data_IF_876917073634
#
_entry.id   IF_876917073634
#
_cell.length_a   1.000
_cell.length_b   1.000
_cell.length_c   1.000
_cell.angle_alpha   90.00
_cell.angle_beta   90.00
_cell.angle_gamma   90.00
#
_symmetry.space_group_name_H-M   'P 1'
#
loop_
_entity.id
_entity.type
_entity.pdbx_description
1 polymer ?
#
# COMPACT_ATOMS: atom_id res chain seq x y z
N UNK A 1 2.84 -10.19 -11.28
CA UNK A 1 2.38 -9.38 -11.90
C UNK A 1 0.77 -10.19 -11.56
N UNK A 2 -0.15 -9.48 -11.01
CA UNK A 2 -1.99 -10.00 -11.00
C UNK A 2 -2.65 -9.86 -12.36
N UNK A 3 -3.13 -10.97 -13.06
CA UNK A 3 -3.96 -10.76 -14.51
C UNK A 3 -5.64 -9.93 -13.82
N UNK A 4 -5.59 -9.24 -14.92
CA UNK A 4 -7.08 -8.88 -14.43
C UNK A 4 -8.31 -9.63 -13.80
N UNK A 5 -9.00 -8.95 -13.33
CA UNK A 5 -10.10 -9.99 -12.60
C UNK A 5 -9.67 -10.94 -11.49
N UNK A 6 -8.42 -10.84 -11.34
CA UNK A 6 -7.71 -12.09 -10.31
C UNK A 6 -8.23 -11.91 -8.71
N UNK A 7 -9.27 -12.82 -8.37
CA UNK A 7 -9.72 -12.45 -6.91
C UNK A 7 -8.99 -13.64 -5.99
N UNK A 8 -8.19 -12.99 -4.31
CA UNK A 8 -7.62 -14.45 -4.32
C UNK A 8 -7.47 -13.22 -2.39
N UNK A 9 -6.95 -14.42 -1.58
CA UNK A 9 -6.19 -13.74 -0.67
C UNK A 9 -4.33 -14.22 -0.17
N UNK A 10 -4.07 -13.32 -0.67
CA UNK A 10 -2.30 -13.64 -0.71
C UNK A 10 -1.46 -12.69 -0.05
N UNK A 11 -0.63 -13.01 0.17
CA UNK A 11 0.90 -12.25 0.77
C UNK A 11 1.82 -11.91 -0.42
N UNK A 12 1.95 -11.03 -0.76
CA UNK A 12 2.92 -11.06 -1.39
C UNK A 12 4.22 -10.11 -1.18
N UNK A 13 5.63 -11.17 -1.27
CA UNK A 13 6.99 -10.29 -1.24
C UNK A 13 7.73 -10.16 -2.64
N UNK A 14 7.77 -9.05 -2.96
CA UNK A 14 8.45 -8.85 -3.93
C UNK A 14 9.90 -7.64 -3.69
N UNK A 15 11.07 -8.14 -4.32
CA UNK A 15 12.18 -6.65 -4.93
C UNK A 15 11.97 -5.76 -5.44
N UNK A 16 11.08 -5.49 -6.37
CA UNK A 16 11.05 -4.47 -7.58
C UNK A 16 9.97 -3.89 -7.79
N UNK A 17 8.77 -4.67 -8.37
CA UNK A 17 7.85 -4.25 -8.73
C UNK A 17 6.07 -5.13 -8.59
N UNK A 18 5.37 -4.79 -8.12
CA UNK A 18 4.01 -5.75 -8.21
C UNK A 18 3.16 -4.52 -8.91
N UNK A 19 1.82 -5.11 -9.96
CA UNK A 19 1.32 -4.68 -10.21
C UNK A 19 0.08 -5.30 -10.36
N UNK A 20 -0.99 -4.85 -9.39
CA UNK A 20 -2.36 -4.99 -9.67
C UNK A 20 -3.29 -4.67 -10.79
N UNK A 21 -3.29 -5.49 -12.22
CA UNK A 21 -4.28 -4.89 -12.83
C UNK A 21 -5.75 -4.45 -13.19
N UNK A 22 -6.37 -3.98 -13.84
CA UNK A 22 -7.91 -3.69 -13.28
C UNK A 22 -8.60 -4.89 -13.14
N UNK A 23 -9.80 -4.52 -12.14
CA UNK A 23 -10.67 -5.13 -10.93
C UNK A 23 -9.89 -6.05 -10.61
N UNK A 24 -8.59 -6.40 -10.44
CA UNK A 24 -7.94 -7.46 -9.80
C UNK A 24 -8.35 -6.77 -7.88
N UNK A 25 -8.91 -7.93 -6.96
CA UNK A 25 -9.03 -8.25 -5.90
C UNK A 25 -8.46 -8.63 -4.96
N UNK A 26 -7.32 -8.21 -4.06
CA UNK A 26 -6.94 -8.98 -3.03
C UNK A 26 -7.74 -9.01 -1.68
N UNK A 27 -8.43 -9.83 -1.34
CA UNK A 27 -8.92 -10.04 -0.37
C UNK A 27 -8.19 -10.13 1.43
N UNK A 28 -9.12 -9.82 2.32
CA UNK A 28 -8.43 -9.43 3.29
C UNK A 28 -8.10 -11.07 3.64
N UNK A 29 -7.24 -11.60 4.52
CA UNK A 29 -5.70 -10.52 4.83
C UNK A 29 -4.82 -10.66 3.94
N UNK A 30 -4.82 -9.77 3.03
CA UNK A 30 -3.92 -9.65 1.69
C UNK A 30 -2.56 -8.41 2.28
N UNK A 31 -1.51 -8.56 1.17
CA UNK A 31 -0.68 -8.18 1.80
C UNK A 31 0.69 -7.67 0.97
N UNK A 32 1.00 -6.82 0.74
CA UNK A 32 2.41 -6.48 -0.49
C UNK A 32 3.63 -5.50 0.22
N UNK A 33 4.70 -6.69 -0.15
CA UNK A 33 5.94 -5.95 1.03
C UNK A 33 6.81 -6.05 -0.39
N UNK A 34 7.33 -4.73 -0.61
CA UNK A 34 8.37 -4.55 -1.11
C UNK A 34 9.44 -3.74 -0.08
N UNK A 35 10.48 -4.45 0.03
CA UNK A 35 11.65 -4.33 0.87
C UNK A 35 13.24 -4.17 0.28
N UNK A 36 14.04 -4.54 0.89
CA UNK A 36 15.76 -4.17 0.85
C UNK A 36 15.84 -5.79 -0.57
N UNK A 37 16.12 -5.04 -1.47
CA UNK A 37 16.63 -5.73 -2.80
C UNK A 37 18.01 -4.44 -3.38
N UNK A 38 18.38 -5.51 -4.37
CA UNK A 38 19.44 -4.50 -5.54
C UNK A 38 18.85 -3.57 -6.49
N UNK A 39 17.16 -3.88 -6.59
CA UNK A 39 17.35 -2.54 -7.44
C UNK A 39 16.48 -1.38 -6.61
N UNK A 40 17.40 -0.77 -8.01
CA UNK A 40 17.00 1.41 -7.35
C UNK A 40 15.54 1.28 -7.42
N UNK A 41 14.81 0.55 -7.88
CA UNK A 41 13.49 0.80 -8.32
C UNK A 41 12.36 0.31 -7.61
N UNK A 42 11.54 0.52 -6.79
CA UNK A 42 10.66 -0.01 -6.01
C UNK A 42 9.18 -0.07 -6.04
N UNK A 43 8.55 -0.49 -7.02
CA UNK A 43 7.14 0.16 -7.45
C UNK A 43 5.89 -0.88 -7.19
N UNK A 44 4.97 -0.38 -6.42
CA UNK A 44 3.57 -1.11 -6.12
C UNK A 44 2.48 0.42 -7.41
N UNK A 45 1.78 -0.65 -8.13
CA UNK A 45 0.90 -0.19 -8.96
C UNK A 45 -0.69 -0.75 -8.28
N UNK A 46 -1.57 -0.28 -8.28
CA UNK A 46 -2.92 -0.53 -8.23
C UNK A 46 -3.78 0.04 -9.19
N UNK A 47 -3.95 -0.57 -10.32
CA UNK A 47 -4.67 -0.21 -11.65
C UNK A 47 -6.21 0.05 -11.51
N UNK A 48 -7.18 0.93 -12.56
CA UNK A 48 -8.31 1.02 -11.99
C UNK A 48 -9.31 0.42 -11.63
N UNK A 49 -10.46 0.25 -10.30
CA UNK A 49 -11.15 -0.61 -9.93
C UNK A 49 -10.25 -1.70 -9.30
N UNK A 50 -8.75 -1.68 -8.65
CA UNK A 50 -8.31 -2.99 -8.05
C UNK A 50 -8.15 -2.52 -6.79
N UNK A 51 -8.22 -3.84 -5.83
CA UNK A 51 -8.53 -3.16 -4.83
C UNK A 51 -7.64 -4.40 -3.77
N UNK A 52 -6.93 -3.49 -2.38
CA UNK A 52 -6.03 -4.46 -1.80
C UNK A 52 -6.64 -4.28 -0.24
N UNK A 53 -7.59 -5.87 0.74
CA UNK A 53 -7.94 -5.35 1.66
C UNK A 53 -6.50 -6.10 2.28
N UNK A 54 -6.14 -5.28 3.37
CA UNK A 54 -4.90 -5.18 4.31
C UNK A 54 -4.21 -4.47 4.01
N UNK A 55 -2.98 -4.29 4.06
CA UNK A 55 -1.74 -3.42 3.72
C UNK A 55 -0.79 -3.21 2.76
N UNK A 56 -0.24 -2.09 2.31
CA UNK A 56 0.93 -2.15 0.96
C UNK A 56 1.84 -1.24 1.47
N UNK A 57 3.23 -1.89 1.81
CA UNK A 57 4.29 -1.34 2.18
C UNK A 57 5.27 -1.26 0.97
N UNK A 58 6.01 -0.60 1.10
CA UNK A 58 7.47 0.54 0.07
C UNK A 58 7.95 0.70 1.34
N UNK A 59 9.40 -0.13 1.51
CA UNK A 59 10.70 0.25 2.33
C UNK A 59 11.84 -0.10 1.89
N UNK A 60 12.31 1.19 1.87
CA UNK A 60 13.53 0.77 1.73
C UNK A 60 14.39 2.00 2.61
N UNK A 61 15.86 1.86 3.37
CA UNK A 61 16.86 2.64 3.47
C UNK A 61 17.74 3.41 2.36
N UNK A 62 17.92 2.67 2.00
CA UNK A 62 18.37 3.96 0.54
C UNK A 62 17.79 4.68 0.48
N UNK A 63 17.84 6.13 0.30
CA UNK A 63 17.51 7.01 0.14
C UNK A 63 17.62 7.41 -1.73
N UNK A 64 18.63 7.21 -2.10
CA UNK A 64 18.85 7.24 -3.61
C UNK A 64 17.47 6.15 -4.25
N UNK A 65 17.21 5.20 -3.85
CA UNK A 65 16.11 4.53 -4.25
C UNK A 65 14.75 4.79 -4.31
N UNK A 66 13.95 4.54 -5.80
CA UNK A 66 12.72 5.44 -6.04
C UNK A 66 11.83 4.13 -5.98
N UNK A 67 11.51 4.48 -4.92
CA UNK A 67 9.97 4.02 -4.10
C UNK A 67 8.59 5.24 -4.29
N UNK A 68 8.00 3.81 -4.70
CA UNK A 68 6.80 4.72 -5.57
C UNK A 68 5.11 3.52 -5.30
N UNK A 69 4.44 4.36 -4.68
CA UNK A 69 3.27 3.19 -4.76
C UNK A 69 2.38 4.28 -5.71
N UNK A 70 1.32 3.68 -6.80
CA UNK A 70 0.40 4.48 -7.11
C UNK A 70 -0.90 3.87 -7.26
N UNK A 71 -1.68 4.62 -6.35
CA UNK A 71 -3.37 4.29 -6.46
C UNK A 71 -3.80 4.80 -7.54
N UNK A 72 -4.61 4.29 -8.83
CA UNK A 72 -5.00 4.60 -9.93
C UNK A 72 -6.69 5.25 -9.29
N UNK A 73 -7.59 5.72 -10.56
CA UNK A 73 -9.02 5.65 -10.14
C UNK A 73 -9.62 4.59 -9.96
N UNK A 74 -10.51 5.29 -8.60
CA UNK A 74 -11.00 3.35 -8.52
C UNK A 74 -10.71 2.78 -7.61
N UNK A 75 -9.28 2.40 -7.64
CA UNK A 75 -8.66 1.69 -7.17
C UNK A 75 -8.49 2.27 -5.80
N UNK A 76 -9.03 0.51 -4.45
CA UNK A 76 -9.20 1.33 -2.97
C UNK A 76 -8.12 0.17 -2.36
N UNK A 77 -7.38 1.18 -1.48
CA UNK A 77 -6.85 0.04 -0.13
C UNK A 77 -7.88 0.24 1.08
N UNK A 78 -7.96 -1.00 1.59
CA UNK A 78 -8.44 -0.63 2.63
C UNK A 78 -7.30 -1.29 3.52
N UNK A 79 -7.19 -0.35 4.62
CA UNK A 79 -5.76 -0.81 5.78
C UNK A 79 -5.15 0.32 5.99
N UNK A 80 -3.66 -0.18 5.94
CA UNK A 80 -2.32 0.73 5.83
C UNK A 80 -2.00 0.33 4.96
N UNK A 81 -1.25 1.96 4.55
CA UNK A 81 -0.12 2.08 3.19
C UNK A 81 1.15 2.99 3.57
N UNK A 82 2.06 2.69 3.53
CA UNK A 82 3.60 2.41 3.84
C UNK A 82 4.39 2.91 3.02
N UNK A 83 4.96 4.04 2.36
CA UNK A 83 6.18 4.10 1.36
C UNK A 83 7.34 5.03 1.83
N UNK A 84 8.48 4.52 2.25
CA UNK A 84 9.73 5.23 2.23
C UNK A 84 9.95 6.69 1.04
N UNK A 85 9.07 6.51 0.71
CA UNK A 85 9.30 7.31 -0.85
C UNK A 85 7.75 8.22 -0.96
N UNK A 86 7.57 8.21 -2.41
CA UNK A 86 6.16 8.84 -2.78
C UNK A 86 5.16 8.02 -3.19
N UNK A 87 3.99 8.19 -2.94
CA UNK A 87 2.37 8.12 -3.17
C UNK A 87 2.10 9.10 -4.32
N UNK A 88 1.44 8.62 -5.69
CA UNK A 88 0.80 8.74 -5.92
C UNK A 88 -0.76 8.62 -6.24
N UNK A 89 -1.81 9.09 -5.46
CA UNK A 89 -3.07 8.85 -5.46
C UNK A 89 -4.10 9.69 -6.05
N UNK A 90 -4.81 8.79 -6.64
CA UNK A 90 -5.87 9.09 -7.66
C UNK A 90 -7.31 8.20 -6.96
N UNK A 91 -6.90 7.40 -6.40
CA UNK A 91 -7.82 6.30 -5.76
C UNK A 91 -8.42 6.78 -4.25
N UNK A 92 -8.88 5.59 -3.39
CA UNK A 92 -9.16 5.90 -2.36
C UNK A 92 -7.99 4.85 -1.07
N UNK A 93 -8.01 5.64 -0.03
CA UNK A 93 -7.40 4.45 1.11
C UNK A 93 -8.46 4.84 1.81
N UNK A 94 -9.23 3.43 2.29
CA UNK A 94 -9.81 3.50 3.66
C UNK A 94 -8.64 3.08 5.08
N UNK A 95 -8.09 3.91 5.71
CA UNK A 95 -7.15 3.66 6.83
C UNK A 95 -5.92 4.50 7.03
N UNK A 96 -4.65 4.34 6.97
CA UNK A 96 -3.67 5.45 6.86
C UNK A 96 -2.83 4.85 6.29
N UNK A 97 -2.25 6.01 6.06
CA UNK A 97 -0.98 6.56 5.15
C UNK A 97 -0.08 7.13 5.65
N UNK A 98 1.39 6.45 5.59
CA UNK A 98 2.68 7.30 5.76
C UNK A 98 3.58 7.16 4.46
N UNK A 99 3.72 8.11 3.90
CA UNK A 99 4.79 8.54 2.87
C UNK A 99 5.51 10.00 3.24
N UNK A 100 6.57 10.06 2.48
CA UNK A 100 7.98 11.21 2.62
C UNK A 100 7.01 12.23 1.75
N UNK A 101 6.51 11.78 0.86
CA UNK A 101 5.81 13.27 -0.16
C UNK A 101 4.82 12.54 -0.93
N UNK A 102 3.28 13.10 -1.37
CA UNK A 102 2.78 12.86 -2.31
C UNK A 102 3.18 13.69 -3.95
N UNK A 103 2.57 12.94 -5.05
CA UNK A 103 2.77 13.94 -6.09
C UNK A 103 1.86 13.09 -7.02
N UNK A 104 1.53 14.27 -7.95
CA UNK A 104 0.74 14.01 -9.22
C UNK A 104 1.23 13.97 -10.34
N UNK A 105 1.58 13.05 -11.14
CA UNK A 105 1.79 13.08 -12.37
C UNK A 105 0.84 13.04 -13.50
N UNK A 106 0.69 14.11 -14.46
CA UNK A 106 -0.19 13.97 -15.33
C UNK A 106 0.41 14.14 -16.59
N UNK A 107 -0.26 14.34 -17.98
CA UNK A 107 0.38 14.35 -19.30
C UNK A 107 1.21 15.73 -19.61
N UNK A 108 0.40 16.52 -18.95
CA UNK A 108 1.45 17.96 -18.95
C UNK A 108 2.27 18.15 -18.50
N UNK A 109 2.49 18.20 -16.71
CA UNK A 109 3.63 18.13 -15.91
C UNK A 109 3.08 17.42 -14.64
N UNK A 110 4.46 17.71 -13.71
CA UNK A 110 4.47 16.81 -12.34
C UNK A 110 4.40 17.88 -11.53
N UNK A 111 3.50 17.55 -10.30
CA UNK A 111 2.97 17.97 -9.09
C UNK A 111 3.99 17.41 -7.58
N UNK A 112 4.79 17.90 -7.13
CA UNK A 112 5.29 17.45 -5.85
C UNK A 112 3.76 17.97 -4.85
N UNK A 113 3.39 17.17 -3.60
CA UNK A 113 3.19 17.54 -2.61
C UNK A 113 1.20 17.25 -2.93
N UNK A 114 1.08 17.32 -4.28
CA UNK A 114 -0.24 17.36 -4.57
C UNK A 114 -1.34 15.99 -4.70
N UNK A 115 -2.34 15.93 -4.26
CA UNK A 115 -3.66 14.60 -4.45
C UNK A 115 -4.45 15.20 -5.41
N UNK A 116 -4.85 14.46 -6.42
CA UNK A 116 -6.23 15.17 -6.92
C UNK A 116 -6.67 13.65 -7.18
N UNK A 117 -8.28 14.28 -6.48
CA UNK A 117 -9.34 13.49 -6.60
C UNK A 117 -9.13 11.94 -5.70
N UNK A 118 -7.75 11.98 -4.73
CA UNK A 118 -7.68 11.01 -4.12
C UNK A 118 -8.09 11.05 -2.66
N UNK A 119 -8.84 9.83 -1.70
CA UNK A 119 -9.33 10.08 -0.53
C UNK A 119 -8.53 9.66 0.37
N UNK A 120 -8.27 9.63 1.33
CA UNK A 120 -7.84 9.29 2.46
C UNK A 120 -8.91 9.57 3.79
N UNK A 121 -9.16 8.55 4.11
CA UNK A 121 -10.40 8.32 5.33
C UNK A 121 -10.11 7.01 6.24
N UNK A 122 -9.18 7.39 7.58
CA UNK A 122 -9.07 6.59 8.42
C UNK A 122 -10.75 5.90 8.91
N UNK A 123 -11.71 7.12 9.41
CA UNK A 123 -12.89 6.87 10.07
C UNK A 123 -13.49 5.94 9.47
N UNK A 124 -13.73 5.20 8.28
CA UNK A 124 -14.25 4.11 7.63
C UNK A 124 -13.39 2.80 7.86
N UNK A 125 -12.26 2.89 8.32
CA UNK A 125 -11.77 1.37 8.81
C UNK A 125 -12.52 0.94 10.02
N UNK A 126 -12.96 -0.48 9.30
CA UNK A 126 -13.30 -0.98 10.19
C UNK A 126 -12.78 -1.15 11.90
N UNK A 127 -13.09 -1.18 12.87
CA UNK A 127 -12.95 -1.33 14.36
C UNK A 127 -11.84 -3.06 14.62
N UNK A 128 -12.08 -3.87 13.98
CA UNK A 128 -11.63 -5.46 14.07
C UNK A 128 -11.03 -5.81 12.48
N UNK A 129 -10.31 -4.43 12.28
CA UNK A 129 -9.30 -4.51 11.13
C UNK A 129 -8.07 -5.59 11.69
N UNK A 130 -7.23 -6.03 11.76
CA UNK A 130 -5.97 -6.54 12.30
C UNK A 130 -5.07 -5.57 11.49
N UNK A 131 -3.91 -4.51 12.27
CA UNK A 131 -3.15 -3.30 11.83
C UNK A 131 -1.71 -4.41 11.59
N UNK A 132 -1.22 -4.22 10.64
CA UNK A 132 0.48 -4.52 10.40
C UNK A 132 1.65 -3.81 11.67
N UNK A 133 2.09 -4.21 12.81
CA UNK A 133 2.55 -3.56 13.53
C UNK A 133 4.55 -2.99 12.97
N UNK A 134 3.76 -1.90 12.28
CA UNK A 134 4.51 -1.46 11.09
C UNK A 134 5.51 -0.52 12.02
N UNK A 135 5.60 0.01 13.71
CA UNK A 135 6.09 0.94 14.55
C UNK A 135 6.28 -0.20 15.70
N UNK A 136 7.36 0.15 16.53
CA UNK A 136 7.35 -0.26 17.54
C UNK A 136 7.15 0.67 18.72
N UNK A 137 6.17 -0.21 19.69
CA UNK A 137 4.83 0.76 20.45
C UNK A 137 5.45 0.41 21.75
N UNK A 138 6.41 1.43 22.47
CA UNK A 138 7.01 1.23 23.89
C UNK A 138 6.00 0.88 25.04
N UNK A 139 4.65 0.44 24.15
CA UNK A 139 3.87 -0.40 25.44
C UNK A 139 3.67 -1.75 25.04
N UNK A 140 4.08 -2.17 26.46
CA UNK A 140 3.58 -3.14 26.81
C UNK A 140 2.71 -3.89 26.45
N UNK A 141 2.06 -4.19 24.93
CA UNK A 141 0.70 -4.58 24.83
C UNK A 141 0.87 -6.07 24.48
N UNK A 142 0.75 -6.99 25.30
CA UNK A 142 0.99 -8.51 25.39
C UNK A 142 -0.23 -8.76 24.42
N UNK A 143 0.53 -8.93 22.79
CA UNK A 143 -0.53 -9.93 22.04
C UNK A 143 -0.46 -11.02 22.54
N UNK A 144 -1.94 -11.54 22.49
CA UNK A 144 -2.47 -12.39 23.09
C UNK A 144 -1.75 -13.79 22.40
N UNK A 145 -0.60 -14.14 23.27
CA UNK A 145 -0.20 -15.34 22.73
C UNK A 145 -1.33 -16.62 22.84
N UNK A 146 -2.09 -16.97 22.34
CA UNK A 146 -3.02 -18.21 21.93
C UNK A 146 -1.96 -19.70 22.96
N UNK A 147 -2.56 -19.67 24.10
CA UNK A 147 -1.96 -20.35 24.43
C UNK A 147 -2.41 -21.82 24.16
N UNK A 148 -1.45 -22.74 23.73
CA UNK A 148 -1.88 -24.49 23.05
C UNK A 148 -2.25 -25.02 24.34
N UNK A 149 -3.19 -25.59 24.41
CA UNK A 149 -3.42 -26.48 25.43
C UNK A 149 -2.91 -27.51 25.74
#
# INVERSE_FOLDING_TARGET
MFETGFQGSVQVLAEQLVVLNEDVILKYPSGILINKGVSEKKEVRLKKNSKVLGAVVVYDQDKSAHKIIKIDKKAEVVGDVFCSGKIQLTGKIIGTVYTSSFYLKTEASTYDNYIMNGMIDRKNLPNDFVRIPLFQHNHNRLYGAIKPM
#
